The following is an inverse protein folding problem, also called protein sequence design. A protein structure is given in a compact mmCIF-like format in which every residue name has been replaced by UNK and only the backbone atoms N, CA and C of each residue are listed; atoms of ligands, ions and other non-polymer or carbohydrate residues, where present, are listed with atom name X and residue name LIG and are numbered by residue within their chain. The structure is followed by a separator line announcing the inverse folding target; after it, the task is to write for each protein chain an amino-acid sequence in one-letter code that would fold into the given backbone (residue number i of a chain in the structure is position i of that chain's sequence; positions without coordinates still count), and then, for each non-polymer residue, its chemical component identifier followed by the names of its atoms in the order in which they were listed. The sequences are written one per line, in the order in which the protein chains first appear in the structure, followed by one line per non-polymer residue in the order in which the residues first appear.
data_IF_714184677899
#
_entry.id   IF_714184677899
#
_cell.length_a   1.000
_cell.length_b   1.000
_cell.length_c   1.000
_cell.angle_alpha   90.00
_cell.angle_beta   90.00
_cell.angle_gamma   90.00
#
_symmetry.space_group_name_H-M   'P 1'
#
loop_
_entity.id
_entity.type
_entity.pdbx_description
1 polymer ?
#
# COMPACT_ATOMS: atom_id res chain seq x y z
N UNK A 1 13.74 11.27 -12.17
CA UNK A 1 12.89 10.02 -12.32
C UNK A 1 13.74 9.56 -13.41
N UNK A 2 14.94 8.56 -13.16
CA UNK A 2 15.05 7.76 -14.28
C UNK A 2 14.17 6.36 -14.43
N UNK A 3 14.04 6.21 -15.85
CA UNK A 3 13.17 5.16 -16.26
C UNK A 3 14.01 4.05 -16.47
N UNK A 4 14.97 4.10 -15.70
CA UNK A 4 16.08 2.49 -15.54
C UNK A 4 15.78 1.88 -14.47
N UNK A 5 14.58 2.08 -13.64
CA UNK A 5 14.59 1.90 -12.33
C UNK A 5 13.20 0.57 -12.48
N UNK A 6 12.29 1.03 -13.76
CA UNK A 6 11.23 0.64 -13.59
C UNK A 6 10.90 -1.18 -14.17
N UNK A 7 12.15 -1.53 -15.39
CA UNK A 7 12.43 -2.77 -15.81
C UNK A 7 13.74 -3.21 -14.97
N UNK A 8 13.79 -3.04 -13.85
CA UNK A 8 14.50 -4.69 -13.19
C UNK A 8 14.49 -5.82 -13.07
N UNK A 9 15.51 -6.20 -13.60
CA UNK A 9 15.35 -7.64 -13.58
C UNK A 9 15.12 -7.74 -11.77
N UNK A 10 14.89 -9.58 -11.54
CA UNK A 10 15.47 -9.71 -10.10
C UNK A 10 16.55 -9.94 -9.55
N UNK A 11 17.53 -9.96 -10.12
CA UNK A 11 19.03 -9.48 -9.94
C UNK A 11 19.45 -8.51 -9.69
N UNK A 12 18.96 -7.37 -10.34
CA UNK A 12 19.42 -5.68 -10.26
C UNK A 12 18.37 -5.35 -8.95
N UNK A 13 17.10 -5.89 -8.39
CA UNK A 13 16.51 -5.75 -7.17
C UNK A 13 16.82 -6.06 -6.40
N UNK A 14 17.73 -7.18 -6.30
CA UNK A 14 18.26 -7.92 -5.21
C UNK A 14 19.17 -7.29 -4.62
N UNK A 15 20.12 -6.62 -5.67
CA UNK A 15 21.35 -6.31 -5.47
C UNK A 15 20.87 -4.59 -5.11
N UNK A 16 19.91 -3.96 -4.94
CA UNK A 16 19.77 -2.79 -4.10
C UNK A 16 19.78 -3.38 -2.87
N UNK A 17 20.77 -1.90 -2.52
CA UNK A 17 20.94 -1.79 -1.26
C UNK A 17 20.04 -0.66 -0.04
N UNK A 18 19.40 -1.54 0.92
CA UNK A 18 18.71 -0.61 1.72
C UNK A 18 19.70 0.61 2.43
N UNK A 19 19.10 1.42 2.72
CA UNK A 19 19.54 2.92 3.17
C UNK A 19 20.10 1.92 4.87
N UNK A 20 21.36 2.55 5.17
CA UNK A 20 21.78 1.90 6.19
C UNK A 20 21.62 3.42 7.52
N UNK A 21 21.42 4.53 7.40
CA UNK A 21 21.36 4.94 8.61
C UNK A 21 20.29 6.25 8.39
N UNK A 22 19.36 5.62 8.37
CA UNK A 22 18.04 6.64 7.72
C UNK A 22 16.89 6.51 9.06
N UNK A 23 16.78 7.64 9.71
CA UNK A 23 15.44 7.85 10.72
C UNK A 23 14.20 8.00 10.39
N UNK A 24 13.30 7.40 10.12
CA UNK A 24 11.99 7.95 9.59
C UNK A 24 11.17 7.06 10.62
N UNK A 25 10.57 7.61 12.06
CA UNK A 25 10.32 7.26 13.31
C UNK A 25 7.94 8.20 13.15
N UNK A 26 7.54 7.80 12.65
CA UNK A 26 5.97 8.06 12.74
C UNK A 26 4.68 7.90 13.73
N UNK A 27 5.45 6.54 14.22
CA UNK A 27 4.67 6.22 14.98
C UNK A 27 5.46 5.17 16.08
N UNK A 28 5.27 5.98 17.31
CA UNK A 28 5.76 5.56 18.53
C UNK A 28 5.87 3.91 18.75
N UNK A 29 4.91 3.11 18.50
CA UNK A 29 4.92 1.44 18.39
C UNK A 29 5.42 0.94 17.24
N UNK A 30 6.02 1.32 16.45
CA UNK A 30 6.95 0.43 15.33
C UNK A 30 8.00 0.84 15.46
N UNK A 31 9.11 0.44 16.73
CA UNK A 31 10.82 1.13 16.63
C UNK A 31 10.98 -0.03 15.41
N UNK A 32 11.54 0.16 14.66
CA UNK A 32 12.69 -0.90 13.96
C UNK A 32 14.12 -0.39 14.29
N UNK A 33 15.02 -0.91 15.38
CA UNK A 33 16.36 -0.46 15.41
C UNK A 33 17.41 -1.55 14.22
N UNK A 34 16.53 -2.38 13.72
CA UNK A 34 17.65 -3.54 12.64
C UNK A 34 16.94 -3.74 11.63
N UNK A 35 17.47 -3.81 10.70
CA UNK A 35 17.14 -4.41 9.13
C UNK A 35 15.76 -5.70 9.14
N UNK A 36 15.12 -5.86 8.97
CA UNK A 36 13.81 -6.27 9.11
C UNK A 36 12.77 -7.15 8.01
N UNK A 37 12.91 -8.34 7.75
CA UNK A 37 11.85 -8.30 6.91
C UNK A 37 10.39 -8.50 7.59
N UNK A 38 9.57 -8.32 6.83
CA UNK A 38 8.36 -8.19 6.77
C UNK A 38 7.67 -9.10 5.87
N UNK A 39 6.72 -9.57 6.37
CA UNK A 39 5.14 -10.24 5.65
C UNK A 39 3.92 -9.56 6.19
N UNK A 40 3.27 -8.83 4.67
CA UNK A 40 2.00 -8.69 4.98
C UNK A 40 1.57 -9.90 4.15
N UNK A 41 -0.14 -9.97 5.10
CA UNK A 41 -1.15 -11.32 4.62
C UNK A 41 -2.32 -10.73 4.46
N UNK A 42 -3.38 -10.33 3.33
CA UNK A 42 -4.35 -9.96 3.19
C UNK A 42 -5.10 -10.95 3.29
N UNK A 43 -6.49 -11.11 4.36
CA UNK A 43 -7.29 -12.24 4.63
C UNK A 43 -8.33 -12.76 3.30
N UNK A 44 -8.08 -13.82 2.72
CA UNK A 44 -9.01 -14.43 1.81
C UNK A 44 -10.27 -13.68 1.60
N UNK A 45 -11.11 -13.76 2.67
CA UNK A 45 -12.68 -13.82 3.07
C UNK A 45 -13.11 -12.53 3.52
N UNK A 46 -13.00 -11.25 3.52
CA UNK A 46 -13.24 -10.29 3.50
C UNK A 46 -14.15 -9.50 2.69
N UNK A 47 -15.56 -9.52 2.31
CA UNK A 47 -16.46 -8.74 1.76
C UNK A 47 -15.95 -7.24 2.51
N UNK A 48 -16.17 -6.03 1.69
CA UNK A 48 -14.92 -4.98 1.01
C UNK A 48 -14.48 -4.58 2.33
N UNK A 49 -13.25 -4.21 1.95
CA UNK A 49 -12.19 -4.15 2.99
C UNK A 49 -11.79 -5.32 3.58
N UNK A 50 -10.10 -5.56 3.21
CA UNK A 50 -8.91 -6.71 3.74
C UNK A 50 -8.53 -5.88 5.01
N UNK A 51 -8.79 -6.89 6.19
CA UNK A 51 -8.15 -7.21 7.40
C UNK A 51 -6.60 -7.74 7.05
N UNK A 52 -5.30 -6.61 7.31
CA UNK A 52 -4.19 -6.91 6.97
C UNK A 52 -3.86 -7.69 7.88
N UNK A 53 -2.60 -8.90 8.23
CA UNK A 53 -1.49 -8.84 9.41
C UNK A 53 -0.30 -9.08 8.84
N UNK A 54 0.37 -8.15 9.40
CA UNK A 54 1.71 -7.98 9.38
C UNK A 54 2.89 -8.58 10.29
N UNK A 55 3.74 -9.63 9.50
CA UNK A 55 4.56 -10.48 10.47
C UNK A 55 6.02 -10.51 10.32
N UNK A 56 6.68 -10.19 11.08
CA UNK A 56 8.30 -10.76 10.97
C UNK A 56 8.57 -11.87 10.10
N UNK A 57 9.97 -12.18 10.08
CA UNK A 57 10.25 -12.95 9.76
C UNK A 57 10.27 -14.59 11.01
N UNK A 58 10.13 -14.43 11.58
CA UNK A 58 9.53 -14.95 13.25
C UNK A 58 8.01 -15.58 13.07
N UNK A 59 7.74 -14.99 12.00
CA UNK A 59 5.94 -14.96 12.33
C UNK A 59 5.36 -14.46 13.43
N UNK A 60 5.98 -13.79 14.14
CA UNK A 60 5.33 -12.60 15.15
C UNK A 60 4.68 -11.14 14.85
N UNK A 61 3.56 -11.21 15.22
CA UNK A 61 2.91 -10.15 14.52
C UNK A 61 3.63 -8.67 14.82
N UNK A 62 3.71 -7.79 14.35
CA UNK A 62 4.24 -6.61 14.04
C UNK A 62 3.13 -5.55 13.99
N UNK A 63 2.67 -5.76 13.11
CA UNK A 63 1.10 -4.57 12.53
C UNK A 63 0.20 -5.07 12.37
N UNK A 64 -1.30 -5.16 12.26
CA UNK A 64 -2.73 -5.06 11.90
C UNK A 64 -3.29 -3.95 11.09
N UNK A 65 -3.97 -4.18 9.73
CA UNK A 65 -4.85 -2.91 9.64
C UNK A 65 -6.48 -3.64 9.68
N UNK A 66 -6.77 -3.52 11.09
CA UNK A 66 -8.51 -3.71 10.95
C UNK A 66 -9.74 -3.11 9.84
N UNK A 67 -10.88 -3.22 9.08
CA UNK A 67 -11.17 -2.95 8.67
C UNK A 67 -11.98 -2.83 9.88
N UNK A 68 -13.22 -1.62 9.93
CA UNK A 68 -14.63 -1.72 10.55
C UNK A 68 -15.02 -1.48 9.75
N UNK A 69 -16.29 -2.93 9.92
CA UNK A 69 -16.83 -3.16 8.89
C UNK A 69 -18.06 -2.79 10.11
N UNK A 70 -19.31 -1.89 9.30
CA UNK A 70 -20.38 -0.83 9.57
C UNK A 70 -20.08 -0.10 9.12
N UNK A 71 -18.60 0.99 9.25
CA UNK A 71 -18.55 1.97 8.95
C UNK A 71 -18.69 2.72 7.94
N UNK A 72 -19.43 3.40 7.67
CA UNK A 72 -19.52 4.46 6.63
C UNK A 72 -18.92 5.87 7.01
N UNK A 73 -17.82 6.90 6.52
CA UNK A 73 -16.85 5.55 5.01
C UNK A 73 -16.10 4.90 5.45
N UNK A 74 -15.46 3.99 4.49
CA UNK A 74 -15.12 2.69 5.31
C UNK A 74 -13.33 2.73 6.32
N UNK A 75 -13.99 2.89 7.12
CA UNK A 75 -12.46 3.24 8.43
C UNK A 75 -11.66 1.81 8.23
N UNK A 76 -10.43 2.27 8.45
CA UNK A 76 -9.64 1.14 8.82
C UNK A 76 -8.65 1.47 10.22
N UNK A 77 -8.77 0.88 10.82
CA UNK A 77 -7.47 1.22 11.86
C UNK A 77 -6.33 0.40 11.72
N UNK A 78 -4.79 1.44 12.15
CA UNK A 78 -3.66 0.24 12.10
C UNK A 78 -3.42 -0.10 13.73
N UNK A 79 -3.31 -1.13 13.55
CA UNK A 79 -3.04 -1.74 15.12
C UNK A 79 -1.82 -2.20 15.10
N UNK A 80 -1.17 -2.00 16.52
CA UNK A 80 -0.09 -2.34 16.90
C UNK A 80 0.52 -3.79 17.30
N UNK A 81 1.06 -4.64 17.67
CA UNK A 81 1.76 -5.76 18.10
C UNK A 81 0.88 -6.34 19.07
N UNK A 82 0.45 -4.97 19.93
CA UNK A 82 -1.06 -5.69 21.11
C UNK A 82 -1.94 -5.49 21.05
N UNK A 83 -2.12 -4.92 19.57
CA UNK A 83 -3.96 -4.56 18.97
C UNK A 83 -4.04 -3.59 19.66
N UNK A 84 -3.40 -2.54 19.75
CA UNK A 84 -3.90 -1.91 20.77
C UNK A 84 -4.14 -0.24 19.34
N UNK A 85 -4.75 0.35 18.98
CA UNK A 85 -5.24 1.17 18.00
C UNK A 85 -4.36 2.41 17.75
N UNK A 86 -2.85 2.74 16.74
CA UNK A 86 -1.99 3.40 16.74
C UNK A 86 -2.25 4.75 16.07
N UNK A 87 -3.33 4.19 14.43
CA UNK A 87 -3.60 5.10 13.73
C UNK A 87 -5.11 5.35 13.22
N UNK A 88 -6.42 6.08 12.77
CA UNK A 88 -7.14 5.51 12.12
C UNK A 88 -6.71 6.56 10.35
N UNK A 89 -7.22 5.39 9.87
CA UNK A 89 -7.42 5.55 8.18
C UNK A 89 -8.82 5.71 7.70
N UNK A 90 -8.91 6.81 7.33
CA UNK A 90 -10.01 7.73 6.24
C UNK A 90 -10.13 7.51 4.72
N UNK A 91 -10.48 6.77 4.00
CA UNK A 91 -10.82 7.24 2.57
C UNK A 91 -11.16 8.76 2.93
N UNK A 92 -10.98 9.55 1.56
CA UNK A 92 -11.76 10.58 1.57
C UNK A 92 -12.72 10.30 0.58
N UNK A 93 -14.10 10.30 1.17
CA UNK A 93 -15.04 10.30 0.40
C UNK A 93 -15.35 11.44 -0.83
N UNK A 94 -14.71 12.38 -1.01
CA UNK A 94 -14.72 13.63 -2.03
C UNK A 94 -13.73 13.75 -3.02
N UNK A 95 -12.37 13.01 -1.98
CA UNK A 95 -11.44 12.70 -3.30
C UNK A 95 -11.44 12.01 -4.69
N UNK A 96 -11.61 12.57 -5.95
CA UNK A 96 -11.66 11.51 -6.86
C UNK A 96 -10.18 11.06 -6.64
N UNK A 97 -9.00 11.21 -6.34
CA UNK A 97 -7.96 10.98 -6.31
C UNK A 97 -7.77 10.05 -5.45
N UNK A 98 -8.37 8.91 -4.86
CA UNK A 98 -8.25 7.93 -3.80
C UNK A 98 -6.91 8.33 -2.82
N UNK A 99 -7.45 9.38 -2.41
CA UNK A 99 -6.41 9.73 -1.16
C UNK A 99 -6.64 9.41 -0.02
N UNK A 100 -5.77 8.41 0.83
CA UNK A 100 -5.86 8.32 2.47
C UNK A 100 -5.66 9.13 3.73
N UNK A 101 -6.24 9.19 4.02
CA UNK A 101 -5.97 10.10 5.34
C UNK A 101 -5.38 9.32 6.51
N UNK A 102 -4.48 9.57 7.20
CA UNK A 102 -4.47 8.96 8.47
C UNK A 102 -4.03 10.09 9.68
N UNK A 103 -4.73 9.21 10.31
CA UNK A 103 -4.90 10.39 11.62
C UNK A 103 -4.19 9.68 12.68
N UNK A 104 -3.65 10.54 14.21
CA UNK A 104 -3.75 9.80 15.16
C UNK A 104 -5.08 9.46 15.73
N UNK A 105 -4.82 8.33 16.49
CA UNK A 105 -6.23 7.86 17.58
C UNK A 105 -6.83 8.69 18.13
N UNK A 106 -6.22 9.98 18.19
CA UNK A 106 -7.47 10.93 18.81
C UNK A 106 -8.51 11.26 17.36
N UNK A 107 -9.43 12.42 18.52
CA UNK A 107 -10.51 13.01 17.32
C UNK A 107 -10.09 14.52 16.74
N UNK A 108 -8.39 14.28 16.50
CA UNK A 108 -8.24 15.58 15.37
C UNK A 108 -8.31 15.58 14.47
N UNK A 109 -8.92 16.93 13.51
CA UNK A 109 -9.62 16.86 12.34
C UNK A 109 -8.10 17.11 11.46
N UNK A 110 -6.88 17.18 12.12
CA UNK A 110 -5.46 17.12 11.16
C UNK A 110 -5.04 15.98 10.93
N UNK A 111 -4.87 15.45 9.64
CA UNK A 111 -4.10 14.05 9.35
C UNK A 111 -3.00 14.66 9.70
N UNK A 112 -2.30 12.89 10.45
CA UNK A 112 -0.58 13.13 10.38
C UNK A 112 -0.07 12.64 9.18
N UNK A 113 -0.60 12.00 8.65
CA UNK A 113 -0.09 11.65 7.26
C UNK A 113 -1.16 11.86 6.05
N UNK A 114 -1.19 12.07 4.99
CA UNK A 114 -1.71 12.02 3.46
C UNK A 114 -0.87 10.99 2.50
N UNK A 115 -1.73 9.79 2.27
CA UNK A 115 -1.08 8.94 1.17
C UNK A 115 -2.06 9.97 -0.22
N UNK A 116 -1.02 10.11 -1.01
CA UNK A 116 -1.66 10.05 -2.61
C UNK A 116 -1.13 9.47 -3.37
N UNK A 117 -2.46 9.02 -4.16
CA UNK A 117 -2.01 8.53 -5.97
C UNK A 117 -2.04 9.57 -6.85
N UNK A 118 -0.54 9.29 -7.47
CA UNK A 118 -0.58 9.89 -8.41
C UNK A 118 -0.51 8.97 -9.88
N UNK A 119 -1.03 9.70 -10.43
CA UNK A 119 -1.62 9.09 -12.04
C UNK A 119 -0.77 9.79 -13.25
N UNK A 120 0.76 9.36 -13.50
CA UNK A 120 1.39 9.80 -14.39
C UNK A 120 0.84 8.61 -15.56
N UNK A 121 1.00 9.51 -16.75
CA UNK A 121 0.07 8.75 -18.45
C UNK A 121 1.16 7.75 -18.39
N UNK A 122 2.49 7.01 -17.68
CA UNK A 122 2.84 5.83 -17.98
C UNK A 122 3.19 5.30 -17.04
N UNK A 123 3.02 6.08 -15.41
CA UNK A 123 2.69 4.94 -14.37
C UNK A 123 2.25 5.35 -13.27
N UNK A 124 1.92 4.45 -12.25
CA UNK A 124 1.78 5.05 -10.96
C UNK A 124 2.45 4.92 -9.90
N UNK A 125 2.55 6.27 -8.85
CA UNK A 125 3.23 6.50 -8.22
C UNK A 125 2.08 6.90 -6.89
N UNK A 126 2.60 6.42 -5.76
CA UNK A 126 2.28 6.57 -4.55
C UNK A 126 3.15 7.42 -3.74
N UNK A 127 2.56 8.65 -3.45
CA UNK A 127 3.25 9.74 -2.34
C UNK A 127 2.75 9.72 -0.84
N UNK A 128 3.83 10.08 0.19
CA UNK A 128 3.29 10.82 1.01
C UNK A 128 3.93 11.23 2.07
N UNK A 129 3.85 12.65 2.35
CA UNK A 129 4.51 13.44 3.58
C UNK A 129 4.22 12.76 4.50
N UNK A 130 5.31 12.52 5.62
CA UNK A 130 5.63 12.37 6.43
C UNK A 130 6.74 12.85 7.93
N UNK A 131 6.03 13.72 9.23
CA UNK A 131 6.82 14.14 9.73
C UNK A 131 7.59 13.28 10.87
N UNK A 132 9.02 13.08 10.99
CA UNK A 132 9.80 12.79 11.77
C UNK A 132 9.61 13.24 12.99
N UNK A 133 8.92 12.02 14.18
CA UNK A 133 8.09 12.20 15.25
C UNK A 133 9.89 12.79 16.28
N UNK A 134 10.84 11.84 16.19
CA UNK A 134 11.85 12.48 16.77
C UNK A 134 13.38 13.40 16.37
N UNK A 135 12.86 13.76 15.04
CA UNK A 135 13.71 14.82 14.01
C UNK A 135 12.94 15.93 14.23
N UNK A 136 11.77 15.94 14.27
CA UNK A 136 10.91 17.22 13.24
C UNK A 136 10.93 16.85 11.75
N UNK A 137 11.89 16.49 11.13
CA UNK A 137 12.22 16.60 9.10
C UNK A 137 11.11 16.39 8.65
N UNK A 138 10.62 16.69 7.74
CA UNK A 138 9.50 15.83 7.05
C UNK A 138 10.30 15.44 6.05
N UNK A 139 9.88 14.11 5.70
CA UNK A 139 10.19 13.20 4.69
C UNK A 139 9.47 13.40 3.23
N UNK A 140 9.34 13.34 2.38
CA UNK A 140 8.81 12.70 1.01
C UNK A 140 9.30 11.25 0.98
N UNK A 141 7.97 10.35 0.93
CA UNK A 141 7.83 9.18 0.79
C UNK A 141 7.25 9.03 -0.37
N UNK A 142 7.81 8.05 -1.46
CA UNK A 142 7.87 7.88 -3.10
C UNK A 142 7.87 6.24 -2.78
N UNK A 143 6.60 5.91 -2.90
CA UNK A 143 6.51 4.49 -3.40
C UNK A 143 6.39 4.23 -4.73
N UNK A 144 7.34 3.45 -5.38
CA UNK A 144 8.00 3.75 -6.88
C UNK A 144 7.06 2.48 -7.53
N UNK A 145 6.37 2.30 -8.66
CA UNK A 145 5.68 1.70 -8.98
C UNK A 145 5.82 0.08 -8.94
N UNK A 146 5.36 -0.87 -9.18
CA UNK A 146 4.78 -1.55 -9.04
C UNK A 146 5.59 -2.86 -10.77
N UNK A 147 6.87 -3.12 -11.03
CA UNK A 147 6.87 -3.67 -12.68
C UNK A 147 5.77 -4.54 -12.35
N UNK A 148 5.16 -4.57 -13.38
CA UNK A 148 3.63 -5.68 -13.06
C UNK A 148 4.30 -6.92 -13.55
N UNK A 149 5.14 -7.38 -14.39
CA UNK A 149 5.80 -8.47 -14.60
C UNK A 149 6.15 -9.23 -13.50
N UNK A 150 7.28 -8.32 -12.47
CA UNK A 150 7.94 -8.87 -11.50
C UNK A 150 7.58 -8.44 -10.38
N UNK A 151 6.08 -7.88 -10.44
CA UNK A 151 5.75 -7.27 -8.98
C UNK A 151 6.80 -7.08 -7.91
N UNK A 152 7.73 -6.43 -8.13
CA UNK A 152 8.46 -5.49 -7.41
C UNK A 152 8.16 -3.89 -7.23
N UNK A 153 8.30 -3.19 -5.87
CA UNK A 153 8.52 -1.82 -5.78
C UNK A 153 9.78 -1.63 -5.14
N UNK A 154 10.07 -0.38 -4.86
CA UNK A 154 10.76 0.12 -3.50
C UNK A 154 10.39 1.74 -2.92
N UNK A 155 10.46 1.50 -1.85
CA UNK A 155 10.02 2.60 -1.11
C UNK A 155 11.31 3.83 -0.86
N UNK A 156 11.33 4.61 -1.29
CA UNK A 156 12.07 5.95 -1.54
C UNK A 156 12.15 7.27 -0.78
N UNK A 157 12.80 8.04 0.07
CA UNK A 157 12.78 9.08 0.93
C UNK A 157 13.00 9.83 -0.36
N UNK A 158 12.13 10.61 -1.21
CA UNK A 158 12.14 11.65 -2.02
C UNK A 158 11.87 10.37 -3.58
N UNK A 159 12.23 11.14 -4.80
CA UNK A 159 11.77 10.42 -6.18
C UNK A 159 13.10 9.79 -6.20
N UNK A 160 14.43 10.43 -5.97
CA UNK A 160 15.60 9.45 -6.32
C UNK A 160 16.45 9.19 -5.10
N UNK A 161 16.10 9.13 -4.18
CA UNK A 161 16.84 9.04 -2.54
C UNK A 161 16.78 7.59 -2.22
N UNK A 162 17.44 8.03 -0.71
CA UNK A 162 17.43 6.47 -0.29
C UNK A 162 16.80 5.67 -0.66
N UNK A 163 16.90 4.30 -0.39
CA UNK A 163 16.12 3.19 -0.02
C UNK A 163 15.95 2.95 1.00
N UNK A 164 14.66 2.71 1.72
CA UNK A 164 13.60 2.54 2.85
C UNK A 164 13.30 1.19 2.97
N UNK A 165 12.43 0.75 1.64
CA UNK A 165 12.03 -0.97 1.29
C UNK A 165 11.68 -1.14 0.56
N UNK A 166 11.81 -2.27 0.35
CA UNK A 166 11.77 -3.48 -1.11
C UNK A 166 10.75 -4.04 -0.47
N UNK A 167 9.24 -4.02 -1.64
CA UNK A 167 8.51 -4.41 -1.27
C UNK A 167 8.25 -5.37 -2.72
N UNK A 168 8.15 -6.96 -2.46
CA UNK A 168 7.56 -7.94 -3.24
C UNK A 168 6.61 -8.72 -3.04
N UNK A 169 5.86 -8.94 -4.41
CA UNK A 169 4.35 -10.07 -4.13
C UNK A 169 4.60 -10.36 -4.85
N UNK A 170 5.12 -11.97 -4.18
CA UNK A 170 5.58 -13.49 -4.70
C UNK A 170 3.84 -13.67 -5.65
N UNK A 171 4.20 -14.55 -6.70
CA UNK A 171 3.25 -14.97 -7.57
C UNK A 171 2.89 -16.41 -6.69
N UNK A 172 1.31 -16.20 -6.27
CA UNK A 172 0.77 -17.40 -5.64
C UNK A 172 -0.45 -18.03 -6.24
N UNK A 173 -0.55 -19.41 -6.64
CA UNK A 173 -1.40 -19.64 -7.28
C UNK A 173 -2.42 -19.95 -6.63
N UNK A 174 -2.43 -19.20 -4.97
CA UNK A 174 -3.55 -19.75 -3.89
C UNK A 174 -4.43 -17.83 -4.26
N UNK A 175 -4.55 -17.02 -5.07
CA UNK A 175 -4.70 -15.72 -4.65
C UNK A 175 -4.35 -14.86 -3.58
N UNK A 176 -3.48 -15.05 -2.63
CA UNK A 176 -3.26 -14.67 -1.24
C UNK A 176 -2.71 -13.21 -1.64
N UNK A 177 -3.32 -12.46 -1.15
CA UNK A 177 -2.58 -11.07 -1.23
C UNK A 177 -1.59 -10.66 -0.33
N UNK A 178 -0.41 -11.62 -0.46
CA UNK A 178 1.38 -11.69 0.54
C UNK A 178 2.22 -10.58 -0.67
N UNK A 179 2.31 -10.05 0.25
CA UNK A 179 3.96 -9.31 0.17
C UNK A 179 4.85 -9.32 1.09
N UNK A 180 6.21 -9.43 0.68
CA UNK A 180 7.24 -9.89 1.58
C UNK A 180 7.70 -7.90 1.37
N UNK A 181 8.36 -7.46 2.78
CA UNK A 181 8.89 -6.30 2.37
C UNK A 181 10.06 -6.29 3.44
N UNK A 182 11.26 -5.73 2.25
CA UNK A 182 12.81 -5.71 3.42
C UNK A 182 12.48 -4.35 4.30
N UNK A 183 12.89 -3.99 4.86
CA UNK A 183 12.61 -2.57 5.49
C UNK A 183 13.95 -2.12 6.38
N UNK A 184 14.55 -1.18 5.73
CA UNK A 184 15.65 -0.35 6.34
C UNK A 184 15.78 -0.30 8.23
N UNK A 185 16.75 -0.80 8.63
CA UNK A 185 16.88 0.11 9.93
C UNK A 185 16.71 1.61 10.17
N UNK A 186 15.97 1.56 11.03
CA UNK A 186 15.11 3.31 11.40
C UNK A 186 14.33 3.53 10.78
N UNK A 187 13.79 2.69 10.08
CA UNK A 187 12.27 3.10 9.41
C UNK A 187 11.12 2.51 9.90
N UNK A 188 10.11 3.42 10.28
CA UNK A 188 8.56 3.11 10.77
C UNK A 188 8.28 1.68 10.14
N UNK A 189 7.64 0.80 10.99
CA UNK A 189 7.43 -0.68 10.04
C UNK A 189 5.56 -0.09 9.85
N UNK A 190 4.84 0.76 10.52
CA UNK A 190 3.69 0.60 10.31
C UNK A 190 3.67 1.56 8.91
N UNK A 191 4.17 2.72 8.80
CA UNK A 191 4.48 3.39 7.21
C UNK A 191 4.64 2.63 6.32
N UNK A 192 5.44 1.90 6.12
CA UNK A 192 5.70 0.66 5.50
C UNK A 192 4.42 -0.15 5.13
N UNK A 193 3.98 -0.33 6.31
CA UNK A 193 2.66 -1.46 6.08
C UNK A 193 1.60 -0.30 5.20
N UNK A 194 1.24 0.81 5.90
CA UNK A 194 0.21 1.47 5.28
C UNK A 194 0.80 1.65 3.56
N UNK A 195 1.95 2.18 3.10
CA UNK A 195 2.00 2.39 2.14
C UNK A 195 1.79 0.53 0.75
N UNK A 196 1.78 -0.63 1.80
CA UNK A 196 1.88 -1.45 1.07
C UNK A 196 0.17 -2.06 0.94
N UNK A 197 -0.51 -1.51 2.07
CA UNK A 197 -2.04 -1.54 2.06
C UNK A 197 -2.76 -0.87 0.84
N UNK A 198 -2.38 0.83 0.47
CA UNK A 198 -2.88 1.31 -0.22
C UNK A 198 -2.42 1.19 -1.76
N UNK A 199 -1.31 0.23 -1.81
CA UNK A 199 -0.72 -0.29 -3.07
C UNK A 199 -1.61 -1.48 -3.27
N UNK A 200 -2.53 -2.58 -2.56
CA UNK A 200 -3.24 -3.31 -2.83
C UNK A 200 -4.32 -2.73 -3.03
N UNK A 201 -4.89 -1.81 -2.62
CA UNK A 201 -5.96 -1.71 -2.40
C UNK A 201 -6.26 -1.05 -3.87
N UNK A 202 -5.53 -0.14 -4.56
CA UNK A 202 -5.60 0.57 -6.25
C UNK A 202 -5.29 -0.66 -6.54
N UNK A 203 -4.37 -1.50 -6.87
CA UNK A 203 -4.50 -2.90 -7.52
C UNK A 203 -5.48 -3.75 -7.82
N UNK A 204 -6.82 -3.99 -6.83
CA UNK A 204 -7.87 -4.15 -6.88
C UNK A 204 -8.90 -3.36 -6.98
N UNK A 205 -9.13 -2.02 -6.89
CA UNK A 205 -9.79 -0.95 -7.62
C UNK A 205 -9.88 -1.03 -9.74
N UNK A 206 -8.33 -1.36 -9.69
CA UNK A 206 -8.37 -1.56 -11.25
C UNK A 206 -8.93 -2.61 -11.73
N UNK A 207 -8.99 -4.20 -11.11
CA UNK A 207 -8.89 -5.56 -11.55
C UNK A 207 -10.58 -5.77 -11.74
N UNK A 208 -10.93 -4.67 -10.60
CA UNK A 208 -12.41 -4.57 -10.41
C UNK A 208 -12.90 -3.57 -11.76
N UNK A 209 -12.96 -2.66 -12.06
CA UNK A 209 -12.89 -1.75 -12.82
C UNK A 209 -13.08 -2.51 -14.46
N UNK A 210 -11.37 -3.10 -14.82
CA UNK A 210 -11.43 -3.62 -16.17
C UNK A 210 -12.19 -4.87 -16.16
N UNK A 211 -12.94 -5.77 -15.05
CA UNK A 211 -13.37 -6.25 -14.94
C UNK A 211 -15.24 -6.28 -15.19
N UNK A 212 -15.82 -5.32 -14.87
CA UNK A 212 -16.58 -4.70 -14.85
C UNK A 212 -16.73 -4.31 -16.07
N UNK A 213 -15.99 -3.33 -16.42
CA UNK A 213 -15.79 -2.63 -18.07
C UNK A 213 -15.86 -4.10 -19.02
N UNK A 214 -15.33 -5.06 -19.19
CA UNK A 214 -15.38 -6.20 -20.00
C UNK A 214 -16.78 -7.16 -20.06
N UNK A 215 -17.01 -7.29 -18.99
CA UNK A 215 -19.10 -7.54 -18.56
C UNK A 215 -19.93 -6.73 -18.70
N UNK A 216 -19.38 -5.26 -18.72
CA UNK A 216 -21.20 -4.40 -19.49
C UNK A 216 -20.84 -4.34 -20.75
N UNK A 217 -19.31 -4.47 -21.58
CA UNK A 217 -19.05 -4.63 -23.26
C UNK A 217 -19.74 -5.76 -23.85
N UNK A 218 -19.43 -6.97 -23.30
CA UNK A 218 -19.64 -8.89 -23.74
C UNK A 218 -21.53 -8.69 -23.28
N UNK A 219 -22.30 -8.30 -22.56
CA UNK A 219 -23.66 -7.67 -22.14
C UNK A 219 -24.38 -6.60 -22.74
N UNK A 220 -23.86 -5.88 -23.25
CA UNK A 220 -24.35 -5.28 -24.31
C UNK A 220 -24.35 -5.54 -25.96
N UNK A 221 -23.17 -6.27 -26.13
CA UNK A 221 -23.06 -7.02 -27.15
C UNK A 221 -24.19 -8.28 -27.51
N UNK A 222 -24.36 -8.88 -26.55
CA UNK A 222 -25.28 -10.00 -26.55
C UNK A 222 -27.00 -9.51 -26.14
N UNK A 223 -27.50 -8.31 -25.95
CA UNK A 223 -28.94 -8.22 -26.00
C UNK A 223 -28.83 -7.19 -27.33
N UNK A 224 -27.94 -6.63 -28.40
CA UNK A 224 -28.03 -6.36 -29.60
C UNK A 224 -28.57 -7.23 -30.41
N UNK A 225 -28.56 -8.44 -30.67
CA UNK A 225 -28.78 -9.44 -31.42
C UNK A 225 -30.28 -10.33 -31.00
N UNK A 226 -31.14 -9.95 -30.28
CA UNK A 226 -32.53 -10.47 -29.91
C UNK A 226 -33.48 -9.43 -30.84
N UNK A 227 -33.48 -8.76 -31.23
CA UNK A 227 -34.17 -7.60 -31.48
C UNK A 227 -34.18 -7.19 -33.27
N UNK A 228 -34.72 -8.22 -34.14
CA UNK A 228 -34.13 -8.37 -35.24
C UNK A 228 -34.48 -9.28 -35.98
N UNK A 229 -35.51 -10.36 -35.33
CA UNK A 229 -36.51 -11.38 -35.89
C UNK A 229 -37.71 -11.22 -35.62
N UNK A 230 -38.54 -9.82 -35.63
CA UNK A 230 -39.94 -9.65 -35.34
C UNK A 230 -40.30 -8.63 -35.98
N UNK A 231 -40.11 -8.27 -37.37
CA UNK A 231 -41.41 -7.69 -38.24
C UNK A 231 -40.99 -8.05 -39.28
#
# INVERSE_FOLDING_TARGET
MSLMRFFQSKQSFDALQLAKSVRCSVFKSFPTTEPTRLVMQGQRWSWPGRDYTVTNSNGILVAEIQVQRFSFPNQRTLLDAARRPVALIKLDPYSFFNEQMVYENSDDDVPLLTIKYRKHASFHQQECEVRNQETGKTHLLVLQPANVLTRRSVLTDGDDGPILAKVHQPFTCQFANRYEMDVAAGVDAGVVTLMCAAMDEETRKRVDWVSCGFLGVLGASFMGLTLLTMV
#
